data_IF_238143692819
#
_entry.id   IF_238143692819
#
_cell.length_a   1.000
_cell.length_b   1.000
_cell.length_c   1.000
_cell.angle_alpha   90.00
_cell.angle_beta   90.00
_cell.angle_gamma   90.00
#
_symmetry.space_group_name_H-M   'P 1'
#
loop_
_entity.id
_entity.type
_entity.pdbx_description
1 polymer ?
#
# COMPACT_ATOMS: atom_id res chain seq x y z
N UNK A 1 -22.47 8.88 -22.01
CA UNK A 1 -22.18 7.73 -21.10
C UNK A 1 -21.09 7.11 -21.40
N UNK A 2 -20.25 7.17 -20.65
CA UNK A 2 -18.56 6.80 -21.55
C UNK A 2 -19.02 4.77 -21.04
N UNK A 3 -18.78 3.73 -22.14
CA UNK A 3 -19.05 2.49 -22.18
C UNK A 3 -17.80 2.42 -20.78
N UNK A 4 -17.70 1.36 -19.76
CA UNK A 4 -16.55 0.17 -19.36
C UNK A 4 -15.99 -0.48 -20.55
N UNK A 5 -14.68 -0.41 -19.81
CA UNK A 5 -13.49 -0.92 -20.56
C UNK A 5 -14.04 -2.26 -21.37
N UNK A 6 -13.69 -1.89 -22.47
CA UNK A 6 -14.68 -2.95 -23.71
C UNK A 6 -13.53 -4.18 -24.23
N UNK A 7 -12.52 -3.71 -24.47
CA UNK A 7 -11.40 -4.31 -24.87
C UNK A 7 -10.95 -5.27 -23.77
N UNK A 8 -10.57 -6.54 -24.73
CA UNK A 8 -9.61 -7.46 -23.75
C UNK A 8 -8.14 -7.07 -22.76
N UNK A 9 -7.93 -5.96 -23.58
CA UNK A 9 -6.65 -4.85 -22.39
C UNK A 9 -6.82 -3.94 -21.35
N UNK A 10 -7.93 -3.72 -21.86
CA UNK A 10 -9.14 -2.69 -20.56
C UNK A 10 -9.00 -3.82 -19.82
N UNK A 11 -9.91 -4.97 -19.38
CA UNK A 11 -10.10 -5.73 -18.84
C UNK A 11 -8.85 -6.86 -17.99
N UNK A 12 -7.94 -6.53 -18.82
CA UNK A 12 -6.54 -7.21 -18.36
C UNK A 12 -6.09 -6.06 -17.02
N UNK A 13 -5.61 -5.02 -17.64
CA UNK A 13 -5.43 -3.90 -16.79
C UNK A 13 -6.33 -3.48 -15.61
N UNK A 14 -7.85 -3.45 -15.63
CA UNK A 14 -8.46 -3.48 -14.18
C UNK A 14 -8.63 -4.57 -13.17
N UNK A 15 -8.28 -5.68 -13.96
CA UNK A 15 -8.10 -6.93 -13.00
C UNK A 15 -6.79 -7.27 -12.24
N UNK A 16 -5.92 -6.39 -13.28
CA UNK A 16 -4.20 -6.30 -12.26
C UNK A 16 -4.27 -5.31 -11.40
N UNK A 17 -5.01 -3.92 -12.03
CA UNK A 17 -5.33 -3.44 -10.83
C UNK A 17 -5.81 -3.45 -9.24
N UNK A 18 -6.87 -4.44 -9.84
CA UNK A 18 -7.47 -4.99 -8.19
C UNK A 18 -6.12 -6.07 -7.49
N UNK A 19 -5.54 -6.81 -8.36
CA UNK A 19 -4.65 -7.80 -8.07
C UNK A 19 -3.48 -7.13 -6.94
N UNK A 20 -3.13 -5.71 -7.63
CA UNK A 20 -1.69 -4.81 -6.74
C UNK A 20 -2.74 -4.28 -5.84
N UNK A 21 -3.92 -3.82 -5.74
CA UNK A 21 -4.75 -3.74 -3.94
C UNK A 21 -4.46 -4.99 -3.33
N UNK A 22 -5.26 -6.19 -3.36
CA UNK A 22 -5.15 -7.14 -2.58
C UNK A 22 -4.19 -7.93 -2.44
N UNK A 23 -2.99 -7.58 -3.23
CA UNK A 23 -1.31 -8.22 -2.12
C UNK A 23 -1.40 -6.66 -1.47
N UNK A 24 -1.46 -5.19 -1.95
CA UNK A 24 -1.30 -4.52 -0.82
C UNK A 24 -2.08 -4.89 0.53
N UNK A 25 -2.89 -4.97 0.84
CA UNK A 25 -3.74 -5.02 1.51
C UNK A 25 -3.34 -6.75 2.55
N UNK A 26 -2.77 -7.61 1.67
CA UNK A 26 -2.54 -8.45 2.64
C UNK A 26 -0.77 -8.19 3.24
N UNK A 27 -0.65 -7.73 2.17
CA UNK A 27 1.14 -7.20 2.97
C UNK A 27 0.89 -6.34 3.96
N UNK A 28 0.04 -5.39 4.04
CA UNK A 28 -0.48 -4.53 5.31
C UNK A 28 -0.58 -5.27 6.47
N UNK A 29 -1.55 -6.59 6.19
CA UNK A 29 -1.82 -7.69 7.29
C UNK A 29 -0.91 -8.07 8.04
N UNK A 30 -0.14 -8.52 6.63
CA UNK A 30 0.74 -9.24 7.10
C UNK A 30 2.35 -8.62 8.08
N UNK A 31 2.86 -7.23 7.87
CA UNK A 31 3.54 -6.55 8.43
C UNK A 31 3.10 -6.11 9.66
N UNK A 32 1.87 -5.70 9.81
CA UNK A 32 1.54 -5.24 11.09
C UNK A 32 1.26 -6.33 12.48
N UNK A 33 0.56 -7.39 11.27
CA UNK A 33 0.70 -9.08 12.35
C UNK A 33 2.18 -9.16 12.97
N UNK A 34 3.18 -9.19 11.86
CA UNK A 34 4.52 -9.66 12.29
C UNK A 34 4.87 -8.57 13.61
N UNK A 35 4.33 -7.38 13.86
CA UNK A 35 4.20 -6.25 14.72
C UNK A 35 3.34 -6.67 15.46
N UNK A 36 3.39 -7.09 15.65
CA UNK A 36 1.61 -7.15 17.01
C UNK A 36 0.31 -6.51 17.10
N UNK A 37 0.01 -5.78 15.72
CA UNK A 37 -0.76 -5.56 15.48
C UNK A 37 -2.19 -6.05 14.61
N UNK A 38 -3.05 -6.08 15.09
CA UNK A 38 -3.78 -7.32 14.44
C UNK A 38 -4.63 -6.33 13.40
N UNK A 39 -4.46 -6.35 12.29
CA UNK A 39 -5.69 -5.82 11.19
C UNK A 39 -6.38 -7.20 10.33
N UNK A 40 -7.42 -7.39 10.15
CA UNK A 40 -8.69 -8.10 9.14
C UNK A 40 -8.81 -7.13 7.87
N UNK A 41 -7.85 -7.99 6.91
CA UNK A 41 -8.04 -7.66 5.42
C UNK A 41 -9.20 -8.78 4.85
N UNK A 42 -10.39 -8.51 4.12
CA UNK A 42 -11.03 -9.15 3.70
C UNK A 42 -10.46 -10.70 2.12
N UNK A 43 -9.59 -9.23 1.37
CA UNK A 43 -9.40 -9.55 0.04
C UNK A 43 -9.84 -8.60 -0.67
N UNK A 44 -10.82 -7.77 -0.43
CA UNK A 44 -12.03 -7.37 -1.37
C UNK A 44 -11.27 -5.58 -1.71
N UNK A 45 -10.57 -5.85 -2.97
CA UNK A 45 -9.99 -4.42 -3.84
C UNK A 45 -11.45 -3.21 -3.15
N UNK A 46 -12.66 -3.47 -3.39
CA UNK A 46 -13.07 -2.16 -3.38
C UNK A 46 -13.63 -1.76 -1.71
N UNK A 47 -13.26 -2.83 -0.57
CA UNK A 47 -13.42 -2.42 0.35
C UNK A 47 -11.90 -2.09 0.99
N UNK A 48 -11.00 -1.86 0.35
CA UNK A 48 -9.40 -2.13 0.93
C UNK A 48 -8.98 -1.00 1.61
N UNK A 49 -9.61 0.39 1.31
CA UNK A 49 -9.86 1.47 1.90
C UNK A 49 -9.94 1.57 3.16
N UNK A 50 -11.26 1.15 3.27
CA UNK A 50 -12.40 1.19 4.29
C UNK A 50 -11.95 0.34 5.18
N UNK A 51 -11.62 -1.17 5.46
CA UNK A 51 -11.20 -2.10 6.15
C UNK A 51 -9.60 -1.44 6.77
N UNK A 52 -9.04 -0.82 6.25
CA UNK A 52 -7.54 -1.32 6.50
C UNK A 52 -7.36 0.17 7.25
N UNK A 53 -7.79 1.61 6.78
CA UNK A 53 -7.53 2.77 7.38
C UNK A 53 -8.04 2.70 8.77
N UNK A 54 -9.45 2.67 9.27
CA UNK A 54 -9.66 2.80 10.55
C UNK A 54 -8.97 2.16 11.15
N UNK A 55 -8.77 0.46 10.89
CA UNK A 55 -8.24 -0.41 12.30
C UNK A 55 -6.57 -0.13 12.19
N UNK A 56 -5.83 0.54 11.03
CA UNK A 56 -4.62 1.26 10.97
C UNK A 56 -4.63 2.53 11.80
N UNK A 57 -5.21 3.41 11.76
CA UNK A 57 -5.34 4.37 12.57
C UNK A 57 -5.51 3.80 14.01
N UNK A 58 -6.52 2.97 14.19
CA UNK A 58 -6.21 3.21 15.73
C UNK A 58 -5.01 2.48 16.34
N UNK A 59 -4.85 1.49 15.64
CA UNK A 59 -2.74 1.31 15.90
C UNK A 59 -1.79 2.64 15.96
N UNK A 60 -2.24 3.23 14.96
CA UNK A 60 -0.95 4.26 15.13
C UNK A 60 -1.59 5.08 15.81
N UNK A 61 -2.54 5.55 16.11
CA UNK A 61 -2.82 6.56 17.50
C UNK A 61 -2.61 6.07 18.54
N UNK A 62 -2.03 4.90 18.69
CA UNK A 62 -1.93 3.64 20.23
C UNK A 62 -0.43 4.24 20.07
N UNK A 63 0.21 3.35 19.17
CA UNK A 63 1.59 3.25 19.34
C UNK A 63 2.42 4.91 19.35
N UNK A 64 1.96 6.19 19.08
CA UNK A 64 2.07 7.50 18.78
C UNK A 64 2.27 7.76 20.12
N UNK A 65 1.03 7.56 20.85
CA UNK A 65 0.41 8.03 22.35
C UNK A 65 1.48 7.36 23.43
N UNK A 66 2.13 5.72 23.50
CA UNK A 66 2.15 4.67 24.61
C UNK A 66 3.27 4.40 24.04
N UNK A 67 3.70 4.36 22.92
CA UNK A 67 4.96 2.81 21.91
C UNK A 67 5.85 4.07 20.94
N UNK A 68 6.01 5.24 21.28
CA UNK A 68 6.60 6.15 20.07
C UNK A 68 7.84 5.24 19.89
N UNK A 69 8.87 4.75 20.82
CA UNK A 69 10.12 3.98 19.90
C UNK A 69 9.79 2.92 18.93
N UNK A 70 8.45 1.96 19.39
CA UNK A 70 8.05 1.17 18.97
C UNK A 70 7.71 1.66 17.57
N UNK A 71 6.90 2.52 17.34
CA UNK A 71 6.25 2.79 16.22
C UNK A 71 7.39 4.02 15.37
N UNK A 72 8.60 4.58 15.82
CA UNK A 72 9.81 5.29 14.82
C UNK A 72 10.02 3.80 14.21
N UNK A 73 10.43 2.72 15.25
CA UNK A 73 11.18 1.59 14.43
C UNK A 73 10.54 1.27 13.78
N UNK A 74 8.97 1.43 13.76
CA UNK A 74 8.45 0.68 12.25
C UNK A 74 8.60 1.21 11.24
N UNK A 75 7.94 2.85 11.50
CA UNK A 75 8.24 3.53 10.10
C UNK A 75 9.41 3.15 9.35
N UNK A 76 10.87 3.18 10.14
CA UNK A 76 11.46 2.88 9.77
C UNK A 76 12.47 1.88 8.54
N UNK A 77 11.58 0.40 9.30
CA UNK A 77 11.27 -0.78 8.65
C UNK A 77 10.47 -0.52 7.67
N UNK A 78 9.38 0.22 7.12
CA UNK A 78 9.14 0.68 5.69
C UNK A 78 9.27 1.42 4.97
N UNK A 79 10.51 1.87 5.31
CA UNK A 79 11.19 3.13 4.57
C UNK A 79 10.37 4.48 4.58
N UNK A 80 9.65 4.81 5.52
CA UNK A 80 9.43 6.23 6.19
C UNK A 80 10.11 7.16 6.81
N UNK A 81 10.69 8.38 6.32
CA UNK A 81 11.55 9.43 7.02
C UNK A 81 10.71 10.24 7.27
N UNK A 82 11.27 11.40 8.02
CA UNK A 82 10.86 12.83 8.29
C UNK A 82 10.24 13.64 7.96
N UNK A 83 11.04 13.41 6.18
CA UNK A 83 11.08 14.67 5.23
C UNK A 83 9.55 14.44 4.48
N UNK A 84 9.28 12.55 4.28
CA UNK A 84 8.28 12.28 3.91
C UNK A 84 7.03 12.57 4.81
N UNK A 85 6.90 12.14 6.42
CA UNK A 85 6.50 12.50 6.82
C UNK A 85 5.87 14.18 6.95
N UNK A 86 7.08 15.45 6.75
CA UNK A 86 6.89 16.47 6.79
C UNK A 86 5.78 17.09 5.71
N UNK A 87 6.48 16.46 4.31
CA UNK A 87 5.70 16.64 3.25
C UNK A 87 4.19 15.98 3.38
N UNK A 88 3.68 15.19 3.50
CA UNK A 88 2.34 14.92 4.08
C UNK A 88 1.78 15.53 4.77
N UNK A 89 1.88 15.92 6.32
CA UNK A 89 1.73 16.96 6.56
C UNK A 89 1.30 18.29 5.80
N UNK A 90 2.30 18.26 5.42
CA UNK A 90 1.67 19.57 4.57
C UNK A 90 0.77 20.00 3.28
N UNK A 91 0.48 18.38 3.09
CA UNK A 91 -0.75 18.29 2.30
C UNK A 91 -2.15 18.06 2.59
N UNK A 92 -1.97 18.22 4.28
CA UNK A 92 -2.91 17.74 4.57
C UNK A 92 -2.84 18.33 5.90
N UNK A 93 -3.41 19.82 6.24
CA UNK A 93 -3.36 20.59 7.15
C UNK A 93 -4.12 21.23 7.98
N UNK A 94 -5.59 19.97 7.86
CA UNK A 94 -6.43 19.78 8.69
C UNK A 94 -6.78 18.48 9.10
N UNK A 95 -5.66 17.58 9.40
CA UNK A 95 -6.38 16.46 10.00
C UNK A 95 -4.78 16.00 10.61
N UNK A 96 -5.46 15.19 11.34
CA UNK A 96 -4.93 14.93 12.85
C UNK A 96 -3.34 13.61 12.27
N UNK A 97 -2.74 13.65 13.24
CA UNK A 97 -1.35 13.35 12.73
C UNK A 97 -1.62 11.91 12.56
N UNK A 98 -2.07 11.27 13.17
CA UNK A 98 -2.38 9.60 13.29
C UNK A 98 -3.17 9.13 11.87
N UNK A 99 -3.68 10.10 11.57
CA UNK A 99 -4.53 10.41 10.16
C UNK A 99 -3.60 10.42 8.88
N UNK A 100 -2.60 11.83 8.73
CA UNK A 100 -1.12 12.17 8.49
C UNK A 100 -0.85 10.44 8.09
N UNK A 101 -0.20 9.88 9.62
CA UNK A 101 0.83 8.83 9.25
C UNK A 101 -0.16 7.66 8.26
N UNK A 102 -1.17 7.74 9.16
CA UNK A 102 -2.25 6.26 8.36
C UNK A 102 -1.82 6.48 6.75
N UNK A 103 -2.46 7.31 6.28
CA UNK A 103 -2.34 8.08 4.85
C UNK A 103 -0.80 7.86 4.22
N UNK A 104 0.09 7.63 4.45
CA UNK A 104 1.38 7.48 4.77
C UNK A 104 2.01 6.59 4.33
N UNK A 105 1.41 5.45 5.51
CA UNK A 105 1.82 3.92 5.24
C UNK A 105 1.42 3.42 4.72
N UNK A 106 -0.07 3.81 3.92
CA UNK A 106 -0.39 2.72 2.91
C UNK A 106 0.08 3.02 1.47
N UNK A 107 -0.36 4.42 1.41
CA UNK A 107 0.45 4.73 0.07
C UNK A 107 2.00 4.69 0.00
N UNK A 108 2.72 4.29 0.71
CA UNK A 108 4.12 3.49 0.71
C UNK A 108 4.08 2.09 0.66
N UNK A 109 3.46 1.56 0.87
CA UNK A 109 3.01 0.28 0.74
C UNK A 109 2.29 -0.53 -0.66
N UNK A 110 1.29 0.61 -1.26
CA UNK A 110 0.83 0.59 -2.68
C UNK A 110 1.88 0.68 -3.74
N UNK A 111 2.59 1.75 -3.19
CA UNK A 111 3.86 2.06 -3.78
C UNK A 111 4.71 0.86 -3.97
N UNK A 112 5.56 0.32 -3.03
CA UNK A 112 6.27 -0.64 -2.66
C UNK A 112 5.90 -2.23 -4.00
N UNK A 113 3.97 -2.08 -3.85
CA UNK A 113 3.71 -3.14 -4.63
C UNK A 113 3.76 -3.22 -6.23
N UNK A 114 3.07 -1.94 -6.64
CA UNK A 114 3.41 -0.91 -7.88
C UNK A 114 4.47 -1.06 -8.37
N UNK A 115 5.29 -1.16 -7.74
CA UNK A 115 7.23 -0.82 -8.15
C UNK A 115 7.23 -1.96 -8.42
N UNK A 116 7.66 -3.26 -7.36
CA UNK A 116 8.01 -4.45 -7.86
C UNK A 116 7.03 -5.19 -8.57
N UNK A 117 5.79 -4.89 -9.39
CA UNK A 117 5.12 -5.45 -9.96
C UNK A 117 5.57 -4.80 -11.23
N UNK A 118 6.17 -3.51 -11.44
CA UNK A 118 6.65 -3.11 -12.65
C UNK A 118 8.06 -3.35 -12.99
N UNK A 119 8.83 -3.91 -12.15
CA UNK A 119 10.09 -4.86 -12.59
C UNK A 119 9.82 -6.02 -13.00
N UNK A 120 8.54 -6.74 -12.02
CA UNK A 120 8.54 -8.26 -12.65
C UNK A 120 7.70 -7.94 -13.92
N UNK A 121 7.20 -7.17 -14.67
CA UNK A 121 6.90 -7.33 -15.82
C UNK A 121 7.79 -7.14 -16.75
N UNK A 122 8.79 -6.08 -16.51
CA UNK A 122 9.64 -5.93 -17.24
C UNK A 122 10.82 -7.20 -17.34
N UNK A 123 11.07 -7.66 -16.30
CA UNK A 123 11.58 -8.90 -16.34
C UNK A 123 11.37 -10.12 -17.50
N UNK A 124 9.69 -10.57 -17.25
CA UNK A 124 9.16 -11.22 -17.85
C UNK A 124 9.18 -10.80 -19.60
N UNK A 125 8.94 -9.25 -19.57
CA UNK A 125 9.17 -9.67 -21.29
C UNK A 125 10.14 -9.57 -21.63
N UNK A 126 11.35 -9.36 -21.05
CA UNK A 126 12.33 -9.82 -21.62
C UNK A 126 13.23 -10.55 -21.67
N UNK A 127 12.78 -11.63 -20.76
CA UNK A 127 12.69 -13.21 -21.18
C UNK A 127 11.96 -13.80 -21.96
N UNK A 128 10.94 -13.27 -22.39
CA UNK A 128 10.16 -13.79 -23.83
C UNK A 128 10.42 -13.48 -25.29
N UNK A 129 11.24 -12.48 -24.66
CA UNK A 129 12.16 -11.55 -26.33
C UNK A 129 13.64 -13.00 -26.67
N UNK A 130 14.08 -13.25 -25.43
CA UNK A 130 15.22 -13.82 -25.70
C UNK A 130 14.96 -15.31 -25.79
N UNK A 131 13.97 -15.67 -25.82
CA UNK A 131 13.40 -17.53 -25.95
C UNK A 131 12.56 -17.39 -27.26
N UNK A 132 12.36 -16.15 -28.04
CA UNK A 132 11.89 -16.05 -29.67
C UNK A 132 13.49 -15.87 -30.38
N UNK A 133 14.06 -15.39 -29.96
CA UNK A 133 15.66 -15.10 -30.86
C UNK A 133 16.88 -15.90 -30.30
N UNK A 134 16.11 -17.40 -29.96
CA UNK A 134 17.38 -18.44 -29.97
C UNK A 134 16.56 -19.67 -30.46
#
# INVERSE_FOLDING_TARGET
MAFPATSRKDLVQASRRNELIVETGRQIQKDFGEFGLEIHFTGSAQLFYEELFEQMKDHVAYLISDKLDRFMHFLYRIDINENDIKLYESQMPNKEYDHVLTELIIHRELKKVITRDYFRQQANKDHEQGELEG
#
